data_IF_027848923364
#
_entry.id   IF_027848923364
#
_cell.length_a   1.000
_cell.length_b   1.000
_cell.length_c   1.000
_cell.angle_alpha   90.00
_cell.angle_beta   90.00
_cell.angle_gamma   90.00
#
_symmetry.space_group_name_H-M   'P 1'
#
loop_
_entity.id
_entity.type
_entity.pdbx_description
1 polymer ?
#
# COMPACT_ATOMS: atom_id res chain seq x y z
N UNK A 1 12.63 13.91 -10.87
CA UNK A 1 12.06 12.20 -11.07
C UNK A 1 13.29 11.69 -10.76
N UNK A 2 14.52 11.30 -11.38
CA UNK A 2 15.87 10.37 -10.71
C UNK A 2 15.97 10.22 -9.05
N UNK A 3 15.92 11.59 -8.75
CA UNK A 3 16.30 11.66 -7.26
C UNK A 3 15.27 10.76 -6.29
N UNK A 4 13.48 11.08 -6.42
CA UNK A 4 13.12 10.82 -5.84
C UNK A 4 13.22 8.92 -5.86
N UNK A 5 13.24 8.24 -6.82
CA UNK A 5 13.70 7.20 -7.50
C UNK A 5 14.74 6.28 -6.54
N UNK A 6 15.91 7.11 -6.64
CA UNK A 6 17.31 6.78 -6.47
C UNK A 6 17.24 6.98 -4.63
N UNK A 7 15.79 7.84 -4.18
CA UNK A 7 15.43 7.44 -2.98
C UNK A 7 14.80 6.52 -2.11
N UNK A 8 13.91 5.75 -3.24
CA UNK A 8 13.22 4.93 -2.82
C UNK A 8 13.62 3.53 -3.10
N UNK A 9 15.00 3.69 -4.11
CA UNK A 9 15.84 2.32 -3.87
C UNK A 9 17.17 1.74 -3.08
N UNK A 10 17.17 3.26 -2.39
CA UNK A 10 18.31 2.95 -1.18
C UNK A 10 17.54 2.94 0.33
N UNK A 11 16.43 3.29 -0.13
CA UNK A 11 15.29 3.11 1.56
C UNK A 11 15.06 1.62 1.72
N UNK A 12 14.84 1.50 0.95
CA UNK A 12 14.20 -0.20 0.82
C UNK A 12 15.63 -1.30 0.29
N UNK A 13 16.95 -0.66 0.15
CA UNK A 13 17.89 -1.61 0.90
C UNK A 13 18.17 -1.47 2.23
N UNK A 14 18.04 -0.25 2.63
CA UNK A 14 18.33 -0.16 4.19
C UNK A 14 16.75 -1.04 4.54
N UNK A 15 15.87 -1.22 4.17
CA UNK A 15 14.95 -2.05 4.95
C UNK A 15 15.21 -3.89 4.83
N UNK A 16 16.13 -4.19 3.68
CA UNK A 16 16.92 -5.29 4.02
C UNK A 16 17.90 -5.72 4.70
N UNK A 17 18.43 -4.13 4.90
CA UNK A 17 19.80 -4.71 6.18
C UNK A 17 19.27 -4.55 7.91
N UNK A 18 18.20 -3.65 7.98
CA UNK A 18 17.75 -3.17 8.82
C UNK A 18 16.71 -3.46 9.72
N UNK A 19 15.72 -4.32 8.50
CA UNK A 19 14.77 -4.99 8.66
C UNK A 19 13.22 -3.88 8.46
N UNK A 20 13.43 -2.64 8.63
CA UNK A 20 12.80 -1.68 7.64
C UNK A 20 13.26 -0.85 7.42
N UNK A 21 12.15 0.47 6.38
CA UNK A 21 12.50 1.86 6.17
C UNK A 21 11.43 2.21 5.53
N UNK A 22 11.64 3.85 5.63
CA UNK A 22 10.37 4.70 5.01
C UNK A 22 10.75 5.13 3.74
N UNK A 23 10.33 5.90 3.27
CA UNK A 23 10.27 6.94 2.19
C UNK A 23 9.44 8.00 2.06
N UNK A 24 9.65 9.24 2.89
CA UNK A 24 8.80 10.17 2.90
C UNK A 24 8.40 10.88 1.41
N UNK A 25 7.29 9.69 0.34
CA UNK A 25 7.42 9.78 -0.80
C UNK A 25 6.05 8.86 -1.53
N UNK A 26 5.03 9.24 -2.54
CA UNK A 26 3.91 8.59 -2.65
C UNK A 26 5.06 7.10 -3.39
N UNK A 27 4.24 5.71 -3.75
CA UNK A 27 4.29 4.98 -4.05
C UNK A 27 4.01 5.47 -5.71
N UNK A 28 3.33 5.88 -6.32
CA UNK A 28 2.52 6.12 -7.48
C UNK A 28 1.85 5.13 -8.19
N UNK A 29 1.01 4.51 -7.42
CA UNK A 29 0.39 2.96 -7.91
C UNK A 29 -0.60 3.25 -8.74
N UNK A 30 -0.81 4.45 -9.60
CA UNK A 30 -1.97 4.62 -10.62
C UNK A 30 -1.14 4.38 -12.02
N UNK A 31 0.22 4.69 -12.07
CA UNK A 31 1.46 5.12 -13.10
C UNK A 31 1.32 3.55 -13.73
N UNK A 32 1.11 3.33 -14.67
CA UNK A 32 0.75 2.85 -15.84
C UNK A 32 1.93 2.16 -16.79
N UNK A 33 2.22 0.99 -17.34
CA UNK A 33 3.39 0.40 -18.21
C UNK A 33 3.46 2.01 -19.26
N UNK A 34 2.46 2.87 -19.94
CA UNK A 34 2.62 3.51 -20.98
C UNK A 34 2.13 4.89 -21.13
N UNK A 35 1.67 5.09 -19.81
CA UNK A 35 1.21 6.32 -19.40
C UNK A 35 1.13 6.33 -17.85
N UNK A 36 0.73 8.11 -17.09
CA UNK A 36 0.81 8.08 -16.09
C UNK A 36 -0.89 8.77 -15.88
N UNK A 37 -1.46 8.50 -14.55
CA UNK A 37 -2.74 8.72 -14.18
C UNK A 37 -2.68 8.52 -12.48
N UNK A 38 -3.92 9.82 -12.35
CA UNK A 38 -4.18 9.56 -10.87
C UNK A 38 -3.08 10.13 -10.21
N UNK A 39 -2.10 11.45 -10.56
CA UNK A 39 -1.13 12.12 -9.74
C UNK A 39 -0.07 11.37 -9.90
N UNK A 40 0.18 9.93 -10.43
CA UNK A 40 1.51 8.99 -10.86
C UNK A 40 1.84 9.16 -12.04
N UNK A 41 3.00 9.87 -12.46
CA UNK A 41 4.42 9.31 -13.34
C UNK A 41 4.93 8.19 -13.48
N UNK A 42 5.03 7.44 -12.50
CA UNK A 42 5.94 6.24 -12.49
C UNK A 42 5.65 5.50 -11.52
N UNK A 43 5.52 4.25 -11.68
CA UNK A 43 4.90 3.53 -10.35
C UNK A 43 6.42 3.24 -9.50
N UNK A 44 6.82 3.64 -8.58
CA UNK A 44 7.78 3.69 -7.45
C UNK A 44 7.85 2.53 -7.08
N UNK A 45 6.80 1.99 -6.65
CA UNK A 45 6.86 0.25 -5.90
C UNK A 45 7.44 -0.57 -6.82
N UNK A 46 6.81 -0.48 -8.02
CA UNK A 46 7.31 -1.70 -9.09
C UNK A 46 8.56 -1.36 -9.18
N UNK A 47 8.95 0.01 -9.87
CA UNK A 47 10.14 -0.11 -10.17
C UNK A 47 11.59 -0.43 -9.58
N UNK A 48 10.93 0.12 -8.05
CA UNK A 48 12.18 -0.49 -6.81
C UNK A 48 11.75 -2.16 -6.65
N UNK A 49 10.72 -3.14 -6.71
CA UNK A 49 10.96 -4.17 -6.72
C UNK A 49 11.92 -4.67 -7.79
N UNK A 50 11.49 -4.12 -9.16
CA UNK A 50 12.52 -4.97 -10.05
C UNK A 50 13.73 -4.30 -10.07
N UNK A 51 14.22 -3.07 -9.92
CA UNK A 51 15.43 -2.62 -9.50
C UNK A 51 16.25 -4.09 -8.03
N UNK A 52 15.32 -3.93 -7.53
CA UNK A 52 16.28 -5.41 -6.42
C UNK A 52 15.72 -7.04 -6.62
N UNK A 53 15.11 -6.86 -7.50
CA UNK A 53 14.87 -8.31 -8.49
C UNK A 53 15.77 -8.23 -9.45
N UNK A 54 16.78 -7.32 -10.16
CA UNK A 54 17.72 -7.01 -11.38
C UNK A 54 19.12 -7.23 -10.03
N UNK A 55 19.06 -7.00 -9.17
CA UNK A 55 20.23 -6.58 -8.70
C UNK A 55 20.55 -8.01 -7.84
N UNK A 56 19.73 -9.19 -7.99
CA UNK A 56 19.26 -10.15 -6.91
C UNK A 56 19.43 -10.14 -5.67
N UNK A 57 19.31 -9.24 -4.81
CA UNK A 57 18.81 -8.63 -3.60
C UNK A 57 18.07 -9.28 -2.70
N UNK A 58 16.78 -9.48 -3.75
CA UNK A 58 14.98 -10.24 -3.75
C UNK A 58 15.35 -11.31 -4.89
N UNK A 59 14.43 -12.38 -4.24
CA UNK A 59 14.13 -12.90 -5.42
C UNK A 59 11.94 -13.06 -6.11
N UNK A 60 11.55 -12.40 -4.48
CA UNK A 60 10.16 -12.58 -4.95
C UNK A 60 9.83 -10.73 -3.44
N UNK A 61 8.51 -10.32 -4.00
CA UNK A 61 8.50 -8.70 -3.38
C UNK A 61 6.80 -9.23 -3.57
N UNK A 62 6.49 -8.41 -2.02
CA UNK A 62 5.09 -8.20 -2.00
C UNK A 62 4.47 -7.15 -1.99
N UNK A 63 3.45 -6.40 -2.47
CA UNK A 63 3.14 -4.81 -2.11
C UNK A 63 1.60 -5.06 -1.76
N UNK A 64 1.68 -4.41 -0.28
CA UNK A 64 0.44 -4.36 0.17
C UNK A 64 -0.05 -2.80 -0.30
N UNK A 65 -1.17 -2.42 -0.96
CA UNK A 65 -1.67 -1.12 -1.03
C UNK A 65 -2.32 -0.56 -0.15
N UNK A 66 -2.56 0.13 0.63
CA UNK A 66 -3.78 0.74 1.18
C UNK A 66 -4.22 2.33 1.31
N UNK A 67 -3.77 2.42 -0.14
CA UNK A 67 -4.60 3.86 -0.34
C UNK A 67 -5.93 3.54 -0.37
N UNK A 68 -6.88 4.83 -0.50
CA UNK A 68 -8.24 4.96 -0.52
C UNK A 68 -8.24 3.99 -1.85
N UNK A 69 -7.69 4.38 -2.90
CA UNK A 69 -8.51 3.71 -4.37
C UNK A 69 -7.37 2.95 -4.85
N UNK A 70 -7.74 2.08 -5.61
CA UNK A 70 -7.62 0.95 -5.92
C UNK A 70 -6.35 1.00 -7.51
N UNK A 71 -5.14 0.65 -7.07
CA UNK A 71 -3.66 0.51 -7.18
C UNK A 71 -3.61 0.06 -8.60
N UNK A 72 -4.27 0.29 -9.47
CA UNK A 72 -4.44 -0.35 -11.21
C UNK A 72 -3.17 0.08 -11.43
N UNK A 73 -2.23 0.59 -11.68
CA UNK A 73 -1.37 0.84 -12.45
C UNK A 73 -0.39 -0.16 -11.67
N UNK A 74 -0.21 -0.37 -10.33
CA UNK A 74 0.22 -1.39 -9.64
C UNK A 74 -0.30 -2.67 -10.62
N UNK A 75 -1.63 -2.85 -10.15
CA UNK A 75 -2.10 -4.41 -11.31
C UNK A 75 -1.48 -4.75 -11.94
N UNK A 76 -1.48 -3.67 -12.93
CA UNK A 76 -1.45 -3.91 -14.26
C UNK A 76 0.19 -4.42 -14.69
N UNK A 77 0.95 -3.78 -14.14
CA UNK A 77 2.26 -3.93 -14.19
C UNK A 77 2.65 -5.06 -13.17
N UNK A 78 2.03 -5.64 -12.27
CA UNK A 78 2.54 -7.09 -11.02
C UNK A 78 1.82 -7.81 -12.42
N UNK A 79 0.94 -7.54 -13.09
CA UNK A 79 0.26 -9.07 -13.87
C UNK A 79 1.15 -9.75 -15.18
N UNK A 80 2.15 -8.97 -15.40
CA UNK A 80 3.17 -9.45 -16.04
C UNK A 80 4.55 -9.84 -15.29
N UNK A 81 4.62 -9.68 -14.23
CA UNK A 81 6.29 -10.17 -13.19
C UNK A 81 5.74 -11.18 -11.81
N UNK A 82 5.96 -12.18 -12.64
CA UNK A 82 5.61 -13.45 -11.52
C UNK A 82 6.59 -13.93 -10.28
N UNK A 83 7.61 -12.44 -9.90
CA UNK A 83 8.26 -12.22 -8.99
C UNK A 83 7.66 -11.08 -8.11
N UNK A 84 6.42 -10.95 -8.42
CA UNK A 84 5.91 -8.97 -7.74
C UNK A 84 4.41 -10.02 -7.43
N UNK A 85 3.91 -10.04 -6.43
CA UNK A 85 2.87 -10.03 -5.86
C UNK A 85 1.69 -8.97 -5.14
N UNK A 86 0.67 -8.00 -5.85
CA UNK A 86 0.52 -6.92 -5.10
C UNK A 86 -1.23 -7.51 -4.65
N UNK A 87 -1.52 -6.68 -3.57
CA UNK A 87 -2.13 -6.98 -2.70
C UNK A 87 -3.16 -5.20 -2.73
N UNK A 88 -4.07 -4.96 -3.65
CA UNK A 88 -4.92 -4.11 -2.96
C UNK A 88 -6.30 -3.76 -2.03
N UNK A 89 -6.10 -3.17 -1.09
CA UNK A 89 -7.31 -3.13 -0.51
C UNK A 89 -7.78 -1.67 -0.25
N UNK A 90 -9.07 -1.15 -0.69
CA UNK A 90 -9.50 0.42 -1.26
C UNK A 90 -11.40 0.50 -1.18
N UNK A 91 -11.21 1.58 -1.00
CA UNK A 91 -12.75 2.08 -1.12
C UNK A 91 -13.51 2.68 -1.58
N UNK A 92 -12.35 3.01 -2.96
CA UNK A 92 -12.68 3.65 -3.68
C UNK A 92 -11.91 3.62 -5.32
N UNK A 93 -13.00 3.35 -6.22
CA UNK A 93 -12.05 4.09 -7.85
C UNK A 93 -11.86 5.07 -8.40
N UNK A 94 -10.81 5.23 -8.32
CA UNK A 94 -9.94 6.40 -8.55
C UNK A 94 -10.54 7.04 -9.78
N UNK A 95 -11.34 6.40 -10.79
CA UNK A 95 -12.26 6.96 -12.03
C UNK A 95 -13.05 7.73 -11.97
N UNK A 96 -13.80 7.63 -10.98
CA UNK A 96 -15.27 7.24 -10.69
C UNK A 96 -15.93 8.22 -9.69
N UNK A 97 -14.78 7.70 -8.70
CA UNK A 97 -14.37 8.64 -7.43
C UNK A 97 -16.21 8.09 -6.12
N UNK A 98 -16.88 6.89 -7.38
CA UNK A 98 -17.96 6.32 -6.49
C UNK A 98 -17.92 5.26 -5.47
N UNK A 99 -18.06 5.53 -4.10
CA UNK A 99 -17.90 4.61 -2.81
C UNK A 99 -19.32 3.29 -3.46
N UNK A 100 -18.30 2.25 -2.98
CA UNK A 100 -19.39 0.67 -3.04
C UNK A 100 -20.02 0.43 -2.04
N UNK A 101 -21.65 0.58 -2.91
CA UNK A 101 -22.56 0.38 -1.63
C UNK A 101 -22.74 -0.90 -1.98
N UNK A 102 -21.96 -1.70 -3.06
CA UNK A 102 -22.08 -3.10 -3.17
C UNK A 102 -20.67 -3.58 -3.84
N UNK A 103 -20.13 -4.20 -2.98
CA UNK A 103 -18.78 -4.60 -3.39
C UNK A 103 -18.27 -5.91 -4.10
N UNK A 104 -19.36 -7.01 -3.99
CA UNK A 104 -19.84 -7.67 -4.76
C UNK A 104 -20.10 -7.40 -6.49
N UNK A 105 -19.92 -6.17 -6.65
CA UNK A 105 -20.61 -5.79 -8.27
C UNK A 105 -19.35 -4.73 -8.84
N UNK A 106 -18.13 -4.41 -7.90
CA UNK A 106 -17.12 -3.83 -8.33
C UNK A 106 -15.43 -4.60 -7.43
N UNK A 107 -15.92 -5.71 -8.19
CA UNK A 107 -14.24 -6.66 -8.20
C UNK A 107 -13.81 -5.92 -9.20
N UNK A 108 -12.39 -5.56 -9.17
CA UNK A 108 -11.08 -5.39 -10.15
C UNK A 108 -10.67 -7.13 -10.17
N UNK A 109 -10.70 -7.59 -11.31
CA UNK A 109 -10.15 -8.88 -11.84
C UNK A 109 -9.15 -9.07 -10.69
N UNK A 110 -9.11 -10.33 -10.13
CA UNK A 110 -7.95 -11.09 -9.74
C UNK A 110 -6.81 -11.93 -10.54
N UNK A 111 -6.10 -11.33 -10.70
CA UNK A 111 -5.10 -12.46 -11.51
C UNK A 111 -4.10 -13.56 -11.10
N UNK A 112 -3.24 -14.24 -11.08
CA UNK A 112 -2.20 -14.83 -10.72
C UNK A 112 -1.47 -14.48 -9.74
N UNK A 113 -0.91 -12.66 -10.38
CA UNK A 113 0.29 -11.83 -9.26
C UNK A 113 -0.76 -10.49 -8.83
N UNK A 114 -1.84 -10.63 -8.40
CA UNK A 114 -2.55 -9.46 -8.02
C UNK A 114 -3.75 -10.43 -7.28
N UNK A 115 -4.32 -9.84 -6.49
CA UNK A 115 -5.68 -9.21 -5.67
C UNK A 115 -6.17 -8.12 -5.26
N UNK A 116 -7.38 -8.25 -5.81
CA UNK A 116 -8.22 -7.11 -4.82
C UNK A 116 -9.45 -7.23 -3.77
N UNK A 117 -9.62 -6.53 -2.91
CA UNK A 117 -10.45 -6.06 -1.72
C UNK A 117 -11.26 -4.92 -1.50
N UNK A 118 -12.02 -4.63 -2.21
CA UNK A 118 -13.01 -3.64 -2.44
C UNK A 118 -13.30 -3.77 -0.24
N UNK A 119 -13.82 -2.37 -0.29
CA UNK A 119 -14.39 -2.12 1.17
C UNK A 119 -15.66 -1.50 0.88
N UNK A 120 -16.38 -1.59 1.66
CA UNK A 120 -18.12 -1.37 1.85
C UNK A 120 -17.91 0.32 2.14
N UNK A 121 -18.96 1.15 1.78
CA UNK A 121 -18.98 2.58 1.85
C UNK A 121 -19.27 2.38 3.41
N UNK A 122 -18.62 3.56 4.49
CA UNK A 122 -19.00 2.84 5.77
C UNK A 122 -18.41 2.24 6.90
N UNK A 123 -17.11 1.80 5.58
CA UNK A 123 -16.11 0.45 6.48
C UNK A 123 -15.61 1.34 7.71
N UNK A 124 -15.66 0.61 8.83
CA UNK A 124 -14.93 0.80 9.96
C UNK A 124 -13.99 0.11 10.51
N UNK A 125 -13.14 0.33 11.76
CA UNK A 125 -12.21 -0.38 11.68
C UNK A 125 -12.03 -2.01 11.81
N UNK A 126 -13.05 -2.19 12.54
CA UNK A 126 -13.70 -3.99 12.22
C UNK A 126 -13.57 -4.81 10.83
N UNK A 127 -14.30 -4.13 10.28
CA UNK A 127 -14.34 -4.44 8.66
C UNK A 127 -13.29 -4.43 7.81
N UNK A 128 -11.98 -3.22 7.72
CA UNK A 128 -11.06 -3.27 7.68
C UNK A 128 -9.75 -4.07 8.01
N UNK A 129 -10.12 -3.94 9.40
CA UNK A 129 -9.32 -5.26 10.33
C UNK A 129 -9.44 -6.66 8.96
N UNK A 130 -10.98 -7.23 9.12
CA UNK A 130 -11.11 -8.35 8.51
C UNK A 130 -10.75 -8.56 7.30
N UNK A 131 -10.45 -7.43 6.44
CA UNK A 131 -10.32 -7.64 5.00
C UNK A 131 -8.41 -7.81 4.51
N UNK A 132 -7.84 -7.12 5.93
CA UNK A 132 -6.79 -7.33 6.16
C UNK A 132 -5.97 -8.51 6.82
N UNK A 133 -6.95 -9.25 7.31
CA UNK A 133 -7.16 -10.29 7.98
C UNK A 133 -7.22 -11.61 7.05
N UNK A 134 -8.32 -11.27 5.88
CA UNK A 134 -8.02 -12.28 4.76
C UNK A 134 -7.06 -11.78 3.50
N UNK A 135 -6.13 -10.92 3.78
CA UNK A 135 -5.45 -10.51 2.72
C UNK A 135 -3.94 -10.93 3.21
N UNK A 136 -3.66 -10.92 4.17
CA UNK A 136 -1.97 -11.21 5.12
C UNK A 136 -2.15 -12.50 5.09
N UNK A 137 -2.65 -13.40 4.93
CA UNK A 137 -2.33 -15.26 4.61
C UNK A 137 -1.64 -15.11 3.23
N UNK A 138 -2.61 -14.30 2.10
CA UNK A 138 -1.77 -14.59 0.21
C UNK A 138 -0.76 -13.90 0.42
N UNK A 139 -0.14 -13.25 0.95
CA UNK A 139 1.09 -12.52 0.45
C UNK A 139 1.67 -13.31 1.72
N UNK A 140 1.59 -13.75 2.81
CA UNK A 140 2.73 -14.92 3.42
C UNK A 140 2.66 -16.05 2.42
N UNK A 141 1.73 -16.47 1.66
CA UNK A 141 2.35 -17.85 0.86
C UNK A 141 3.06 -17.52 0.14
N UNK A 142 3.22 -16.56 -0.45
CA UNK A 142 4.15 -16.07 -1.59
C UNK A 142 5.28 -16.17 -1.44
N UNK A 143 5.85 -16.21 0.45
CA UNK A 143 7.18 -16.33 0.60
C UNK A 143 7.93 -15.27 0.06
N UNK A 144 7.44 -13.73 0.18
CA UNK A 144 8.69 -12.71 -0.02
C UNK A 144 9.20 -12.45 0.39
N UNK A 145 10.90 -11.94 -0.21
CA UNK A 145 11.91 -11.68 0.51
C UNK A 145 12.01 -10.35 1.12
N UNK A 146 10.65 -9.50 0.76
CA UNK A 146 10.55 -7.55 1.01
C UNK A 146 8.67 -7.68 0.68
N UNK A 147 8.45 -6.90 2.04
CA UNK A 147 7.26 -6.57 1.91
C UNK A 147 7.40 -4.72 1.45
N UNK A 148 6.89 -4.13 0.25
CA UNK A 148 6.21 -2.77 -0.12
C UNK A 148 4.92 -2.88 0.55
N UNK A 149 5.03 -1.62 1.38
CA UNK A 149 3.49 -1.05 2.14
C UNK A 149 3.38 0.49 1.58
N UNK A 150 2.19 0.85 0.88
CA UNK A 150 1.82 1.84 0.51
C UNK A 150 0.44 2.20 1.18
N UNK A 151 1.21 3.22 2.50
CA UNK A 151 0.14 3.75 3.47
C UNK A 151 -0.27 4.91 3.42
N UNK A 152 -1.64 5.13 2.81
CA UNK A 152 -2.92 5.91 2.40
C UNK A 152 -3.27 6.71 3.39
N UNK A 153 -3.29 7.94 3.63
CA UNK A 153 -4.01 8.66 4.63
C UNK A 153 -5.43 9.13 3.57
N UNK A 154 -5.80 9.42 2.80
CA UNK A 154 -7.01 8.98 1.79
C UNK A 154 -8.08 8.15 2.61
N UNK A 155 -7.87 6.84 3.41
CA UNK A 155 -9.00 6.53 3.70
C UNK A 155 -9.44 6.61 4.89
N UNK A 156 -9.11 8.01 5.51
CA UNK A 156 -9.66 9.06 6.84
C UNK A 156 -10.78 9.46 6.44
N UNK A 157 -12.02 9.59 7.02
CA UNK A 157 -13.29 9.86 7.27
C UNK A 157 -13.64 11.56 6.76
N UNK A 158 -12.40 11.92 7.11
CA UNK A 158 -12.62 13.32 6.52
C UNK A 158 -11.80 13.66 4.82
N UNK A 159 -11.57 12.73 4.90
CA UNK A 159 -10.85 13.15 3.21
C UNK A 159 -12.21 13.12 2.12
N UNK A 160 -12.11 14.18 1.56
CA UNK A 160 -13.36 14.41 0.43
C UNK A 160 -13.59 13.52 -0.66
N UNK A 161 -13.01 11.96 -0.45
CA UNK A 161 -12.88 11.22 -1.13
C UNK A 161 -13.27 10.05 -0.54
N UNK A 162 -13.05 10.09 0.28
CA UNK A 162 -13.45 9.07 1.78
C UNK A 162 -14.52 8.55 1.87
N UNK A 163 -15.23 7.37 0.97
CA UNK A 163 -16.32 6.67 1.99
C UNK A 163 -16.44 6.45 2.82
N UNK A 164 -14.93 5.75 3.47
CA UNK A 164 -14.84 4.96 4.65
C UNK A 164 -15.35 5.74 6.01
N UNK A 165 -15.29 4.76 6.94
CA UNK A 165 -15.85 5.40 8.64
C UNK A 165 -14.50 5.57 8.98
N UNK A 166 -13.12 5.24 8.98
CA UNK A 166 -11.76 5.55 9.52
C UNK A 166 -11.20 6.52 10.30
N UNK A 167 -11.21 6.81 11.28
CA UNK A 167 -10.13 7.99 11.90
C UNK A 167 -8.72 7.58 11.87
N UNK A 168 -8.12 8.72 12.58
CA UNK A 168 -6.62 8.29 12.45
C UNK A 168 -6.11 7.56 13.40
N UNK A 169 -6.42 7.11 14.63
CA UNK A 169 -6.29 5.96 15.39
C UNK A 169 -6.74 4.90 14.45
N UNK A 170 -7.38 4.24 13.78
CA UNK A 170 -8.07 3.13 12.98
C UNK A 170 -6.99 3.37 11.94
N UNK A 171 -6.65 4.14 11.40
CA UNK A 171 -5.40 4.05 10.42
C UNK A 171 -3.88 3.86 11.24
N UNK A 172 -3.96 3.88 12.34
CA UNK A 172 -2.43 3.50 12.97
C UNK A 172 -2.85 1.92 12.89
N UNK A 173 -4.21 1.62 13.70
CA UNK A 173 -4.47 0.55 14.03
C UNK A 173 -4.04 -0.61 12.71
N UNK A 174 -4.27 -0.11 11.38
CA UNK A 174 -4.15 -0.24 10.13
C UNK A 174 -2.41 -0.87 10.05
N UNK A 175 -1.81 0.34 10.28
CA UNK A 175 -0.45 0.30 9.81
C UNK A 175 0.17 -0.87 11.15
N UNK A 176 -0.40 -0.79 12.28
CA UNK A 176 0.42 -1.70 13.19
C UNK A 176 0.04 -2.71 12.67
N UNK A 177 -0.92 -3.24 12.23
CA UNK A 177 -1.09 -4.68 11.82
C UNK A 177 -0.48 -5.20 10.66
N UNK A 178 0.25 -4.09 9.78
CA UNK A 178 1.11 -4.64 8.70
C UNK A 178 2.50 -4.78 9.13
N UNK A 179 2.59 -3.96 10.12
CA UNK A 179 3.86 -4.10 10.73
C UNK A 179 4.23 -5.28 11.72
N UNK A 180 3.13 -5.98 12.55
CA UNK A 180 3.54 -7.02 13.28
C UNK A 180 3.28 -8.16 12.55
N UNK A 181 2.52 -8.06 11.29
CA UNK A 181 2.67 -9.38 10.59
C UNK A 181 4.12 -9.13 9.81
N UNK A 182 4.46 -8.09 9.37
CA UNK A 182 5.77 -8.27 8.78
C UNK A 182 6.97 -9.07 9.57
N UNK A 183 6.81 -8.44 10.93
CA UNK A 183 7.56 -8.42 12.31
C UNK A 183 7.79 -9.99 12.54
N UNK A 184 6.20 -10.77 12.87
CA UNK A 184 6.15 -12.20 13.25
C UNK A 184 6.71 -13.37 11.92
N UNK A 185 7.07 -12.82 10.93
CA UNK A 185 7.05 -13.42 9.39
C UNK A 185 8.79 -13.29 9.09
N UNK A 186 9.25 -12.61 9.89
CA UNK A 186 10.74 -12.51 9.53
C UNK A 186 10.73 -11.26 8.35
N UNK A 187 9.75 -10.81 7.85
CA UNK A 187 10.14 -10.34 6.18
C UNK A 187 10.09 -8.66 7.02
N UNK A 188 11.33 -8.01 6.29
CA UNK A 188 11.76 -6.98 6.24
C UNK A 188 10.44 -5.94 4.97
N UNK A 189 10.32 -5.00 6.28
CA UNK A 189 8.97 -4.48 5.15
C UNK A 189 9.35 -2.40 5.19
N UNK A 190 9.68 -2.36 3.72
CA UNK A 190 9.49 -0.79 3.25
C UNK A 190 8.15 -0.40 3.02
N UNK A 191 7.62 0.79 3.48
CA UNK A 191 6.96 1.75 3.60
C UNK A 191 6.96 3.08 3.21
N UNK A 192 6.01 3.56 2.23
CA UNK A 192 5.65 4.90 1.52
C UNK A 192 4.46 5.67 1.94
N UNK A 193 4.42 6.87 1.90
CA UNK A 193 3.40 8.29 2.19
C UNK A 193 2.50 7.16 0.76
N UNK A 194 1.42 7.97 0.76
CA UNK A 194 0.37 8.19 -0.36
C UNK A 194 -1.15 9.08 -0.08
N UNK A 195 -1.95 8.91 -0.28
CA UNK A 195 -2.97 9.88 -0.99
C UNK A 195 -3.65 10.30 0.29
N UNK A 196 -3.83 11.27 0.78
CA UNK A 196 -4.36 12.34 1.60
C UNK A 196 -5.04 13.86 1.03
N UNK A 197 -5.79 14.48 0.84
CA UNK A 197 -6.64 15.49 0.41
C UNK A 197 -7.29 16.36 1.36
N UNK A 198 -7.65 16.05 2.32
CA UNK A 198 -8.08 16.74 3.54
C UNK A 198 -7.79 18.15 3.61
N UNK A 199 -8.23 19.26 3.27
CA UNK A 199 -8.04 20.83 3.58
C UNK A 199 -7.15 20.77 4.77
N UNK A 200 -7.04 20.57 5.84
CA UNK A 200 -6.25 20.09 6.99
C UNK A 200 -5.06 19.49 6.69
N UNK A 201 -3.95 20.13 6.21
CA UNK A 201 -2.50 19.29 5.95
C UNK A 201 -2.53 18.70 7.55
N UNK A 202 -2.71 19.35 8.63
CA UNK A 202 -1.80 18.67 10.11
C UNK A 202 -2.94 17.34 10.45
N UNK A 203 -4.03 17.00 9.77
CA UNK A 203 -4.62 15.78 10.07
C UNK A 203 -3.69 14.67 8.91
N UNK A 204 -3.39 15.20 8.03
CA UNK A 204 -2.30 14.37 7.06
C UNK A 204 -1.19 14.22 7.63
N UNK A 205 -0.40 15.03 8.14
CA UNK A 205 0.81 14.98 8.94
C UNK A 205 0.57 13.90 10.20
N UNK A 206 -0.87 14.22 10.64
CA UNK A 206 -0.89 13.36 11.95
C UNK A 206 -1.25 12.12 11.66
N UNK A 207 -1.70 11.94 10.56
CA UNK A 207 -1.90 10.37 10.10
C UNK A 207 -0.29 9.80 10.06
N UNK A 208 0.41 10.63 8.89
CA UNK A 208 1.59 9.51 8.89
C UNK A 208 2.42 10.13 9.76
N UNK A 209 2.34 10.46 10.52
CA UNK A 209 3.05 10.70 11.84
C UNK A 209 2.77 9.04 12.66
N UNK A 210 1.66 9.01 12.78
CA UNK A 210 1.26 7.91 13.04
C UNK A 210 1.36 6.43 12.58
N UNK A 211 1.86 6.70 11.21
CA UNK A 211 2.63 4.95 10.84
C UNK A 211 3.88 4.77 11.34
N UNK A 212 4.53 5.83 11.16
CA UNK A 212 5.56 6.03 12.02
C UNK A 212 5.44 5.39 13.61
N UNK A 213 4.92 5.87 14.51
CA UNK A 213 4.31 5.32 15.89
C UNK A 213 4.04 3.92 15.75
N UNK A 214 3.21 3.50 14.93
CA UNK A 214 2.47 2.02 14.93
C UNK A 214 3.97 1.65 14.62
N UNK A 215 4.83 1.71 13.39
CA UNK A 215 6.13 0.35 13.01
C UNK A 215 6.89 0.40 14.61
N UNK A 216 7.29 2.07 15.82
CA UNK A 216 7.88 2.06 16.94
C UNK A 216 7.15 0.83 17.42
N UNK A 217 5.77 1.02 18.01
CA UNK A 217 5.38 0.18 18.60
C UNK A 217 5.25 -1.50 18.49
N UNK A 218 5.46 -1.71 16.94
CA UNK A 218 5.13 -3.40 16.51
C UNK A 218 6.66 -3.96 16.83
N UNK A 219 7.42 -2.84 17.03
CA UNK A 219 8.99 -3.27 17.50
C UNK A 219 9.15 -3.87 18.84
N UNK A 220 8.26 -3.73 20.02
CA UNK A 220 7.94 -4.05 21.41
C UNK A 220 7.92 -5.50 21.49
#
# INVERSE_FOLDING_TARGET
VCASQAAHASRRRAALRDGAGAAIASGFHHACADHGEGFCTFNGLIVAADALLAAGEVRHVAILDMDLHYGNGTAQLAATRPHIFAVSIYGNDYRDNVPYRDVSVRRHGDGENHRSSALPAGCDRTTMLRAMDDALPLIAARKPDLLLYQAGADPYFEDPYSPLALDADDLRARDRRVFEFARERGIPVAWVLAGGYTRDITKIVRIHTGTFDAWREARK
#
